data_IF_671454265811
#
_entry.id   IF_671454265811
#
_cell.length_a   1.000
_cell.length_b   1.000
_cell.length_c   1.000
_cell.angle_alpha   90.00
_cell.angle_beta   90.00
_cell.angle_gamma   90.00
#
_symmetry.space_group_name_H-M   'P 1'
#
loop_
_entity.id
_entity.type
_entity.pdbx_description
1 polymer ?
#
# COMPACT_ATOMS: atom_id res chain seq x y z
N UNK A 1 31.71 38.11 -9.53
CA UNK A 1 31.36 37.13 -10.67
C UNK A 1 32.10 35.82 -10.09
N UNK A 2 32.48 35.03 -8.52
CA UNK A 2 32.97 34.42 -7.90
C UNK A 2 32.25 33.31 -7.05
N UNK A 3 30.70 34.04 -7.42
CA UNK A 3 29.67 33.71 -5.92
C UNK A 3 28.32 32.83 -6.63
N UNK A 4 28.60 32.87 -8.15
CA UNK A 4 27.43 31.96 -8.71
C UNK A 4 27.30 30.86 -8.62
N UNK A 5 28.61 30.14 -8.23
CA UNK A 5 28.86 28.61 -8.39
C UNK A 5 28.49 27.82 -7.38
N UNK A 6 27.64 28.12 -5.92
CA UNK A 6 27.53 27.99 -5.14
C UNK A 6 26.08 27.19 -4.64
N UNK A 7 25.40 27.75 -5.68
CA UNK A 7 24.08 27.37 -5.59
C UNK A 7 23.41 26.36 -6.47
N UNK A 8 23.88 25.49 -7.21
CA UNK A 8 23.76 24.17 -7.92
C UNK A 8 23.46 23.20 -7.26
N UNK A 9 24.99 23.17 -5.83
CA UNK A 9 24.71 22.01 -5.27
C UNK A 9 23.97 21.55 -4.16
N UNK A 10 22.52 22.15 -4.34
CA UNK A 10 21.78 21.87 -3.07
C UNK A 10 20.25 21.04 -3.78
N UNK A 11 20.26 20.66 -5.41
CA UNK A 11 18.84 20.04 -5.40
C UNK A 11 19.27 18.31 -5.66
N UNK A 12 20.10 17.47 -4.60
CA UNK A 12 20.11 16.33 -4.20
C UNK A 12 18.37 16.13 -4.10
N UNK A 13 17.95 15.68 -4.80
CA UNK A 13 16.30 15.71 -4.55
C UNK A 13 16.62 14.39 -3.52
N UNK A 14 16.26 14.02 -2.34
CA UNK A 14 16.02 13.01 -1.60
C UNK A 14 14.46 12.67 -2.57
N UNK A 15 14.36 11.53 -3.66
CA UNK A 15 13.45 10.91 -3.45
C UNK A 15 12.63 10.06 -2.39
N UNK A 16 12.24 10.87 -1.69
CA UNK A 16 11.18 10.08 -0.74
C UNK A 16 10.31 9.27 -0.90
N UNK A 17 10.02 8.04 -1.27
CA UNK A 17 9.07 7.36 -1.84
C UNK A 17 7.89 7.72 -0.60
N UNK A 18 6.94 8.43 -1.23
CA UNK A 18 6.04 8.62 -0.51
C UNK A 18 5.31 7.60 0.00
N UNK A 19 4.36 6.84 0.70
CA UNK A 19 2.92 6.26 0.80
C UNK A 19 2.15 7.12 -0.27
N UNK A 20 1.55 6.28 -0.94
CA UNK A 20 0.26 7.07 -1.75
C UNK A 20 -0.65 6.71 -0.98
N UNK A 21 -1.71 7.26 -0.94
CA UNK A 21 -3.39 7.31 -0.40
C UNK A 21 -4.27 7.10 -1.46
N UNK A 22 -5.55 6.46 -0.68
CA UNK A 22 -6.75 6.09 -1.54
C UNK A 22 -7.54 6.31 -0.98
N UNK A 23 -8.77 6.88 -1.22
CA UNK A 23 -10.19 6.80 -0.55
C UNK A 23 -10.90 6.15 -1.47
N UNK A 24 -12.62 6.30 -1.21
CA UNK A 24 -13.14 5.85 -2.04
C UNK A 24 -13.75 6.17 -3.64
N UNK A 25 -13.45 7.69 -3.63
CA UNK A 25 -12.71 8.11 -5.04
C UNK A 25 -12.10 7.36 -6.06
N UNK A 26 -10.70 7.55 -5.74
CA UNK A 26 -9.91 6.14 -6.74
C UNK A 26 -9.50 4.94 -6.35
N UNK A 27 -10.13 4.28 -5.15
CA UNK A 27 -10.28 3.08 -4.66
C UNK A 27 -10.46 1.68 -5.52
N UNK A 28 -11.37 1.38 -6.47
CA UNK A 28 -11.73 1.01 -7.48
C UNK A 28 -10.05 0.91 -8.78
N UNK A 29 -9.99 2.40 -9.03
CA UNK A 29 -8.69 2.25 -9.98
C UNK A 29 -7.59 2.01 -9.06
N UNK A 30 -7.06 2.18 -8.41
CA UNK A 30 -6.41 1.80 -7.26
C UNK A 30 -5.75 0.38 -7.63
N UNK A 31 -6.79 -0.21 -6.97
CA UNK A 31 -6.84 -1.70 -6.88
C UNK A 31 -6.84 -2.55 -8.22
N UNK A 32 -7.07 -1.95 -9.20
CA UNK A 32 -6.58 -2.68 -10.46
C UNK A 32 -5.30 -2.57 -10.88
N UNK A 33 -4.28 -1.71 -10.18
CA UNK A 33 -2.84 -2.09 -10.27
C UNK A 33 -2.55 -1.05 -11.55
N UNK A 34 -3.32 -0.82 -12.64
CA UNK A 34 -2.99 0.58 -13.33
C UNK A 34 -2.97 1.96 -13.15
N UNK A 35 -1.54 2.54 -13.50
CA UNK A 35 -1.96 4.19 -13.17
C UNK A 35 -1.79 4.91 -14.38
N UNK A 36 -2.19 6.22 -14.07
CA UNK A 36 -2.04 6.97 -15.48
C UNK A 36 -0.76 7.35 -16.29
N UNK A 37 0.12 6.79 -15.82
CA UNK A 37 1.69 6.85 -16.16
C UNK A 37 1.88 5.51 -17.22
N UNK A 38 1.21 4.53 -17.29
CA UNK A 38 1.22 3.42 -17.60
C UNK A 38 2.17 2.21 -16.99
N UNK A 39 2.52 2.25 -15.66
CA UNK A 39 2.80 1.28 -14.73
C UNK A 39 1.55 0.53 -14.54
N UNK A 40 2.22 -0.71 -14.80
CA UNK A 40 1.09 -1.60 -14.27
C UNK A 40 1.50 -2.72 -13.13
N UNK A 41 0.78 -2.98 -12.32
CA UNK A 41 0.99 -3.76 -11.44
C UNK A 41 -0.09 -5.27 -10.90
N UNK A 42 0.61 -5.92 -11.03
CA UNK A 42 0.01 -7.43 -11.38
C UNK A 42 -1.13 -7.30 -9.32
N UNK A 43 -0.15 -6.90 -8.59
CA UNK A 43 -0.50 -6.96 -7.10
C UNK A 43 -0.25 -5.81 -6.80
N UNK A 44 -1.33 -5.25 -5.86
CA UNK A 44 -1.59 -4.21 -5.38
C UNK A 44 -1.89 -4.50 -3.82
N UNK A 45 -1.40 -3.54 -2.80
CA UNK A 45 -1.36 -4.11 -0.85
C UNK A 45 -2.35 -2.95 -0.78
N UNK A 46 -3.19 -2.68 -0.02
CA UNK A 46 -4.05 -1.75 0.25
C UNK A 46 -3.70 -2.09 1.91
N UNK A 47 -3.26 -1.14 2.53
CA UNK A 47 -3.99 -1.26 4.33
C UNK A 47 -4.79 -0.40 4.37
N UNK A 48 -5.54 -1.39 5.42
CA UNK A 48 -6.77 0.04 5.86
C UNK A 48 -6.32 0.21 7.06
N UNK A 49 -6.12 1.49 7.44
CA UNK A 49 -5.39 2.20 8.33
C UNK A 49 -6.35 3.27 9.00
N UNK A 50 -6.14 3.43 10.77
CA UNK A 50 -6.94 4.08 11.67
C UNK A 50 -5.63 5.30 12.05
N UNK A 51 -5.98 6.24 12.44
CA UNK A 51 -4.94 7.10 12.49
C UNK A 51 -4.45 7.39 14.49
N UNK A 52 -6.14 7.14 15.13
CA UNK A 52 -5.77 6.14 16.43
C UNK A 52 -4.56 5.41 16.75
N UNK A 53 -4.63 4.39 15.73
CA UNK A 53 -3.60 3.24 15.54
C UNK A 53 -2.77 3.51 14.68
N UNK A 54 -1.90 4.66 14.46
CA UNK A 54 -0.87 4.14 13.25
C UNK A 54 0.33 3.70 13.87
N UNK A 55 0.36 3.76 15.49
CA UNK A 55 1.86 2.92 15.75
C UNK A 55 2.22 1.60 15.21
N UNK A 56 0.55 0.60 15.25
CA UNK A 56 0.80 -0.61 15.29
C UNK A 56 0.30 -0.53 13.18
N UNK A 57 0.49 0.36 12.23
CA UNK A 57 0.87 0.24 10.93
C UNK A 57 1.21 -0.49 10.28
N UNK A 58 1.83 -1.17 9.09
CA UNK A 58 2.75 -2.02 8.59
C UNK A 58 3.83 -1.01 8.72
N UNK A 59 4.65 -1.03 8.79
CA UNK A 59 6.07 0.15 8.80
C UNK A 59 7.14 -0.75 7.71
N UNK A 60 6.83 -1.96 7.03
CA UNK A 60 7.87 -2.00 6.01
C UNK A 60 7.47 -2.74 4.84
N UNK A 61 6.37 -1.37 4.11
CA UNK A 61 6.22 -1.18 3.16
C UNK A 61 7.36 -0.96 1.86
N UNK A 62 7.98 -0.13 2.00
CA UNK A 62 9.01 0.54 1.44
C UNK A 62 10.31 -0.79 1.05
N UNK A 63 9.94 -2.36 1.89
CA UNK A 63 10.70 -3.32 1.36
C UNK A 63 10.06 -4.17 0.17
N UNK A 64 8.56 -3.93 -0.22
CA UNK A 64 8.11 -4.49 -0.92
C UNK A 64 7.77 -3.70 -2.49
N UNK A 65 8.83 -5.05 -3.47
CA UNK A 65 9.33 -4.80 -4.94
C UNK A 65 8.18 -5.87 -5.61
N UNK A 66 8.15 -4.74 -6.63
CA UNK A 66 6.95 -5.10 -7.77
C UNK A 66 5.72 -5.13 -7.33
N UNK A 67 5.23 -4.59 -6.07
CA UNK A 67 4.10 -4.63 -5.81
C UNK A 67 3.74 -3.35 -5.84
N UNK A 68 2.56 -2.38 -5.74
CA UNK A 68 1.58 -0.90 -5.22
C UNK A 68 1.38 -1.07 -4.29
N UNK A 69 1.37 -0.40 -3.29
CA UNK A 69 1.21 -0.43 -1.78
C UNK A 69 0.34 1.15 -1.75
N UNK A 70 -0.74 1.23 -1.31
CA UNK A 70 -1.60 2.27 -1.05
C UNK A 70 -2.11 1.74 0.43
N UNK A 71 -2.21 3.04 1.39
CA UNK A 71 -2.82 3.19 2.30
C UNK A 71 -4.29 4.11 2.36
N UNK A 72 -4.91 3.39 2.98
CA UNK A 72 -6.59 3.72 2.79
C UNK A 72 -6.67 4.02 4.65
N UNK A 73 -7.50 5.21 4.54
CA UNK A 73 -7.88 5.60 6.05
C UNK A 73 -9.22 5.53 5.79
N UNK A 74 -9.72 4.65 6.96
CA UNK A 74 -10.79 4.02 7.24
C UNK A 74 -12.20 5.17 7.27
N UNK A 75 -11.88 6.00 8.25
CA UNK A 75 -12.62 7.49 8.04
C UNK A 75 -13.00 8.06 7.37
N UNK A 76 -11.81 8.22 5.82
CA UNK A 76 -12.47 8.55 4.86
C UNK A 76 -12.71 8.00 3.30
N UNK A 77 -13.19 6.52 3.92
CA UNK A 77 -13.33 5.36 2.90
C UNK A 77 -14.55 4.69 3.25
N UNK A 78 -15.56 5.36 3.62
CA UNK A 78 -16.71 4.05 4.27
C UNK A 78 -17.42 3.48 3.83
N UNK A 79 -17.39 2.98 2.23
CA UNK A 79 -17.33 2.76 1.12
C UNK A 79 -16.75 1.36 0.66
N UNK A 80 -14.88 1.50 0.97
CA UNK A 80 -14.02 0.44 0.79
C UNK A 80 -14.32 0.12 2.28
N UNK A 81 -14.43 0.79 3.46
CA UNK A 81 -14.55 -0.42 4.26
C UNK A 81 -16.02 -0.92 4.67
N UNK A 82 -17.08 -0.90 4.44
CA UNK A 82 -18.06 -1.79 4.35
C UNK A 82 -17.72 -3.01 3.12
N UNK A 83 -17.72 -2.61 1.57
CA UNK A 83 -17.75 -3.24 0.63
C UNK A 83 -16.47 -4.60 1.19
N UNK A 84 -15.44 -4.37 1.76
CA UNK A 84 -14.12 -4.92 2.24
C UNK A 84 -14.27 -5.74 3.33
N UNK A 85 -15.64 -5.37 4.25
CA UNK A 85 -15.55 -5.86 5.55
C UNK A 85 -14.73 -5.63 6.85
N UNK A 86 -14.00 -4.29 6.43
CA UNK A 86 -13.05 -4.15 7.50
C UNK A 86 -13.64 -3.52 8.77
N UNK A 87 -13.23 -3.92 9.72
CA UNK A 87 -13.53 -3.81 11.17
C UNK A 87 -12.86 -3.24 12.13
N UNK A 88 -11.66 -3.58 12.19
CA UNK A 88 -10.02 -3.28 12.79
C UNK A 88 -9.25 -2.99 11.49
N UNK A 89 -8.32 -2.23 12.59
CA UNK A 89 -7.31 -1.32 11.98
C UNK A 89 -5.90 -2.03 12.43
N UNK A 90 -4.72 -2.24 11.96
CA UNK A 90 -4.29 -2.17 10.66
C UNK A 90 -5.55 -3.69 9.87
N UNK A 91 -5.80 -3.16 8.85
CA UNK A 91 -6.04 -4.82 7.75
C UNK A 91 -5.53 -4.29 6.90
N UNK A 92 -4.80 -5.29 6.37
CA UNK A 92 -4.18 -5.83 4.51
C UNK A 92 -5.16 -6.22 3.73
N UNK A 93 -5.10 -6.20 2.53
CA UNK A 93 -5.27 -6.57 1.49
C UNK A 93 -4.51 -6.70 0.07
N UNK A 94 -4.45 -8.17 0.11
CA UNK A 94 -3.78 -8.29 -1.76
C UNK A 94 -4.57 -8.06 -2.47
N UNK A 95 -4.30 -7.97 -3.58
CA UNK A 95 -5.63 -7.48 -4.94
C UNK A 95 -4.74 -8.03 -5.70
N UNK A 96 -5.16 -9.23 -6.78
CA UNK A 96 -4.06 -9.55 -7.60
C UNK A 96 -5.46 -9.48 -9.01
N UNK A 97 -4.88 -8.17 -9.92
CA UNK A 97 -5.65 -7.95 -11.31
C UNK A 97 -7.15 -7.59 -10.56
N UNK A 98 -7.50 -6.49 -9.76
CA UNK A 98 -8.77 -6.10 -9.04
C UNK A 98 -8.76 -7.14 -8.08
N UNK A 99 -8.85 -8.08 -7.57
CA UNK A 99 -9.62 -8.88 -7.44
C UNK A 99 -8.92 -9.41 -5.93
N UNK A 100 -9.86 -9.35 -4.89
CA UNK A 100 -8.93 -9.51 -3.35
C UNK A 100 -8.93 -11.02 -3.30
N UNK A 101 -7.58 -11.01 -2.92
CA UNK A 101 -6.83 -12.61 -2.71
C UNK A 101 -6.82 -13.03 -1.39
N UNK A 102 -5.97 -12.36 -0.56
CA UNK A 102 -5.83 -12.66 0.71
C UNK A 102 -5.84 -11.44 0.97
N UNK A 103 -6.65 -11.67 2.51
CA UNK A 103 -6.90 -10.65 3.64
C UNK A 103 -6.25 -10.90 4.94
N UNK A 104 -5.68 -9.57 5.67
CA UNK A 104 -4.95 -9.60 6.98
C UNK A 104 -5.46 -9.12 8.17
N UNK A 105 -6.43 -9.40 8.89
CA UNK A 105 -7.17 -8.64 10.10
C UNK A 105 -6.53 -8.64 11.19
N UNK A 106 -6.39 -7.51 11.92
CA UNK A 106 -6.01 -7.30 12.92
C UNK A 106 -7.01 -8.27 14.10
N UNK A 107 -6.22 -8.46 15.10
CA UNK A 107 -7.39 -8.69 16.27
C UNK A 107 -7.23 -7.88 16.98
N UNK A 108 -7.87 -8.47 18.32
CA UNK A 108 -8.47 -7.33 19.64
C UNK A 108 -7.48 -6.40 20.46
N UNK A 109 -6.01 -7.15 19.67
CA UNK A 109 -5.10 -6.51 20.08
C UNK A 109 -4.37 -4.70 19.30
N UNK A 110 -5.47 -5.13 18.28
CA UNK A 110 -4.77 -3.70 17.27
C UNK A 110 -3.80 -3.96 16.66
N UNK A 111 -2.55 -5.33 16.68
CA UNK A 111 -1.70 -5.16 16.07
C UNK A 111 -1.88 -5.56 14.32
N UNK A 112 -0.22 -5.30 14.01
CA UNK A 112 -0.15 -5.30 12.56
C UNK A 112 -0.02 -7.16 12.55
N UNK A 113 -1.48 -7.65 11.93
CA UNK A 113 -1.40 -8.67 11.57
C UNK A 113 -1.01 -9.83 10.30
N UNK A 114 0.36 -9.41 10.03
CA UNK A 114 0.98 -9.48 8.67
C UNK A 114 2.71 -9.21 9.17
N UNK A 115 3.93 -9.80 9.21
CA UNK A 115 4.72 -9.90 8.92
C UNK A 115 5.16 -9.62 7.60
N UNK A 116 6.19 -8.91 7.34
CA UNK A 116 6.89 -8.37 6.01
C UNK A 116 7.51 -10.10 5.51
N UNK A 117 8.01 -11.18 6.33
CA UNK A 117 8.46 -12.21 5.69
C UNK A 117 6.74 -12.95 5.04
N UNK A 118 5.78 -12.81 5.66
CA UNK A 118 4.63 -13.96 5.23
C UNK A 118 3.86 -12.82 4.51
N UNK A 119 4.21 -11.91 4.17
CA UNK A 119 3.24 -10.91 3.01
C UNK A 119 3.96 -10.74 2.02
N UNK A 120 6.05 -10.85 2.00
CA UNK A 120 5.92 -11.66 0.60
C UNK A 120 6.40 -13.10 0.26
N UNK A 121 5.99 -13.64 0.60
CA UNK A 121 5.87 -15.36 0.75
C UNK A 121 4.41 -15.39 0.06
N UNK A 122 3.57 -14.74 0.53
CA UNK A 122 1.97 -14.96 0.14
C UNK A 122 1.77 -13.96 -1.66
N UNK A 123 2.54 -12.68 -1.56
CA UNK A 123 2.64 -12.09 -2.85
C UNK A 123 3.58 -13.35 -3.96
N UNK A 124 4.84 -13.53 -3.64
CA UNK A 124 5.56 -14.68 -4.30
C UNK A 124 4.68 -15.86 -4.83
N UNK A 125 3.59 -16.46 -3.94
CA UNK A 125 2.69 -17.40 -4.42
C UNK A 125 1.71 -17.35 -5.35
N UNK A 126 0.86 -15.84 -5.42
CA UNK A 126 0.30 -15.09 -6.11
C UNK A 126 0.90 -15.22 -7.34
N UNK A 127 1.98 -14.72 -7.14
CA UNK A 127 3.26 -14.17 -8.54
C UNK A 127 3.28 -15.54 -9.48
N UNK A 128 3.48 -16.07 -9.05
CA UNK A 128 3.76 -17.85 -9.43
C UNK A 128 2.32 -18.77 -10.42
N UNK A 129 1.29 -18.24 -9.16
CA UNK A 129 0.35 -18.63 -9.81
C UNK A 129 -0.42 -18.24 -11.03
N UNK A 130 0.19 -17.02 -11.61
CA UNK A 130 -0.25 -16.43 -12.65
C UNK A 130 0.51 -16.71 -13.97
N UNK A 131 2.25 -17.82 -13.94
CA UNK A 131 2.51 -18.21 -14.94
C UNK A 131 1.78 -19.81 -15.57
N UNK A 132 0.93 -20.21 -14.73
CA UNK A 132 0.20 -21.21 -14.98
C UNK A 132 -1.34 -21.19 -15.91
#
# INVERSE_FOLDING_TARGET
MKHVLLILLLLVGTTISAQDWVTDDNFESAISGKNAFGEDFDIVVVEFYAEFNKDNAFQDWDKLEGVKYYRCNIADSPNAKKKYKVRMAPTLIIFKEGYKENMYKAGLDLECPVSLDELLEDISDLSKASQF
#
